data_IF_298002438932
#
_entry.id   IF_298002438932
#
_cell.length_a   1.000
_cell.length_b   1.000
_cell.length_c   1.000
_cell.angle_alpha   90.00
_cell.angle_beta   90.00
_cell.angle_gamma   90.00
#
_symmetry.space_group_name_H-M   'P 1'
#
loop_
_entity.id
_entity.type
_entity.pdbx_description
1 polymer ?
#
# COMPACT_ATOMS: atom_id res chain seq x y z
N UNK A 1 12.12 12.95 -0.68
CA UNK A 1 11.73 12.18 0.69
C UNK A 1 12.26 11.14 0.35
N UNK A 2 12.33 10.86 1.93
CA UNK A 2 13.06 9.44 2.56
C UNK A 2 12.27 8.38 1.93
N UNK A 3 13.43 7.14 1.50
CA UNK A 3 12.90 5.59 0.77
C UNK A 3 11.70 5.38 1.16
N UNK A 4 11.88 5.05 2.40
CA UNK A 4 10.40 4.14 3.57
C UNK A 4 9.51 5.06 2.90
N UNK A 5 9.12 6.42 2.98
CA UNK A 5 8.46 7.41 2.28
C UNK A 5 7.61 7.39 1.18
N UNK A 6 8.75 7.29 0.27
CA UNK A 6 8.37 7.56 -1.45
C UNK A 6 8.03 5.49 -1.50
N UNK A 7 8.73 4.64 -1.34
CA UNK A 7 8.28 3.47 -1.62
C UNK A 7 6.59 3.31 -1.26
N UNK A 8 6.38 3.50 0.34
CA UNK A 8 5.01 3.31 0.68
C UNK A 8 3.86 4.60 0.27
N UNK A 9 4.64 5.71 -0.01
CA UNK A 9 3.26 6.63 -0.96
C UNK A 9 3.71 6.26 -2.70
N UNK A 10 4.27 5.10 -3.58
CA UNK A 10 4.30 4.91 -4.56
C UNK A 10 2.91 3.51 -4.38
N UNK A 11 3.00 2.48 -3.35
CA UNK A 11 2.30 1.75 -2.59
C UNK A 11 0.88 1.94 -2.49
N UNK A 12 0.45 3.35 -1.85
CA UNK A 12 -0.70 3.54 -1.28
C UNK A 12 -2.10 4.11 -2.74
N UNK A 13 -0.70 5.03 -3.53
CA UNK A 13 -0.88 5.20 -5.20
C UNK A 13 -1.21 3.98 -6.08
N UNK A 14 -0.51 3.23 -6.21
CA UNK A 14 -0.82 1.77 -6.83
C UNK A 14 -1.88 0.85 -6.63
N UNK A 15 -2.43 1.02 -5.13
CA UNK A 15 -3.30 -0.42 -4.34
C UNK A 15 -4.40 0.83 -4.39
N UNK A 16 -4.57 1.78 -4.26
CA UNK A 16 -5.25 2.83 -3.41
C UNK A 16 -5.61 2.50 -2.15
N UNK A 17 -5.34 1.71 -1.41
CA UNK A 17 -4.74 1.57 0.07
C UNK A 17 -4.92 2.49 0.91
N UNK A 18 -5.34 2.51 2.29
CA UNK A 18 -5.07 4.04 3.51
C UNK A 18 -3.61 3.52 3.70
N UNK A 19 -3.26 4.55 4.11
CA UNK A 19 -2.33 4.63 4.43
C UNK A 19 -1.72 3.84 6.16
N UNK A 20 -2.98 3.29 6.95
CA UNK A 20 -3.28 2.51 8.12
C UNK A 20 -2.65 0.87 7.18
N UNK A 21 -3.32 1.04 6.43
CA UNK A 21 -3.34 -0.55 5.88
C UNK A 21 -1.94 -1.05 5.30
N UNK A 22 -1.10 0.15 4.35
CA UNK A 22 0.28 0.00 4.14
C UNK A 22 1.20 -0.20 5.39
N UNK A 23 1.45 1.05 6.36
CA UNK A 23 2.20 0.80 7.30
C UNK A 23 1.98 -0.42 7.99
N UNK A 24 1.16 -1.47 7.93
CA UNK A 24 0.47 -2.36 8.76
C UNK A 24 1.38 -3.82 7.61
N UNK A 25 1.42 -3.73 6.73
CA UNK A 25 2.25 -4.87 6.05
C UNK A 25 3.40 -5.47 6.57
N UNK A 26 3.49 -6.48 6.70
CA UNK A 26 4.43 -7.16 6.97
C UNK A 26 5.08 -7.92 5.77
N UNK A 27 6.38 -8.51 5.66
CA UNK A 27 7.07 -9.29 4.38
C UNK A 27 6.28 -10.61 4.14
N UNK A 28 5.34 -10.96 4.67
CA UNK A 28 4.74 -12.58 4.70
C UNK A 28 3.48 -11.75 3.54
N UNK A 29 3.02 -10.40 3.88
CA UNK A 29 1.91 -9.86 2.96
C UNK A 29 2.00 -9.25 1.60
N UNK A 30 3.49 -9.75 1.20
CA UNK A 30 4.51 -9.46 0.12
C UNK A 30 4.69 -10.75 -0.61
N UNK A 31 4.23 -11.24 -2.19
CA UNK A 31 4.77 -12.34 -3.22
C UNK A 31 4.86 -11.47 -4.22
N UNK A 32 6.53 -11.22 -4.89
CA UNK A 32 7.10 -10.59 -5.79
C UNK A 32 7.15 -12.21 -6.85
N UNK A 33 7.59 -12.18 -7.94
CA UNK A 33 8.21 -13.13 -8.77
C UNK A 33 10.02 -12.33 -8.63
N UNK A 34 10.57 -12.83 -7.41
CA UNK A 34 11.84 -11.93 -7.41
C UNK A 34 12.68 -12.86 -6.18
N UNK A 35 14.22 -12.79 -6.29
CA UNK A 35 14.46 -13.90 -5.43
C UNK A 35 14.75 -13.15 -4.06
N UNK A 36 14.36 -11.48 -3.92
CA UNK A 36 14.01 -10.58 -3.20
C UNK A 36 13.16 -10.75 -2.44
N UNK A 37 12.32 -11.60 -2.25
CA UNK A 37 10.83 -11.75 -1.54
C UNK A 37 11.21 -13.59 -0.82
N UNK A 38 12.24 -13.84 -0.17
CA UNK A 38 12.62 -15.54 0.21
C UNK A 38 12.01 -15.43 1.65
N UNK A 39 10.86 -15.62 1.72
CA UNK A 39 10.54 -15.52 3.03
C UNK A 39 9.10 -16.57 2.71
N UNK A 40 7.90 -16.87 3.79
CA UNK A 40 6.93 -17.27 3.67
C UNK A 40 5.52 -16.51 3.75
N UNK A 41 5.24 -16.82 2.52
CA UNK A 41 4.22 -16.17 2.42
C UNK A 41 2.39 -16.12 3.06
N UNK A 42 1.74 -15.36 3.23
CA UNK A 42 0.39 -15.74 3.47
C UNK A 42 -0.49 -16.62 2.43
N UNK A 43 -1.29 -17.29 3.11
CA UNK A 43 -1.57 -18.58 1.99
C UNK A 43 -2.62 -18.02 1.02
N UNK A 44 -3.33 -16.55 0.97
CA UNK A 44 -3.96 -15.98 0.21
C UNK A 44 -3.24 -15.80 -1.28
N UNK A 45 -1.91 -15.55 -1.15
CA UNK A 45 -1.51 -15.26 -2.03
C UNK A 45 -0.10 -16.00 -2.42
N UNK A 46 -0.09 -17.07 -1.64
CA UNK A 46 1.41 -18.19 -1.63
C UNK A 46 0.90 -18.84 -3.03
N UNK A 47 0.52 -18.81 -4.20
CA UNK A 47 0.19 -18.89 -5.68
C UNK A 47 0.29 -18.44 -6.32
N UNK A 48 0.61 -16.79 -5.86
CA UNK A 48 0.24 -15.95 -6.75
C UNK A 48 1.10 -14.84 -6.45
N UNK A 49 2.20 -14.95 -7.44
CA UNK A 49 3.74 -13.64 -7.86
C UNK A 49 2.82 -12.88 -8.01
N UNK A 50 3.53 -11.24 -7.40
CA UNK A 50 3.26 -10.29 -7.92
C UNK A 50 1.98 -9.98 -7.44
N UNK A 51 2.24 -9.86 -6.03
CA UNK A 51 0.59 -9.55 -5.39
C UNK A 51 0.91 -9.18 -3.62
N UNK A 52 0.31 -8.09 -3.21
CA UNK A 52 0.35 -7.55 -2.00
C UNK A 52 -1.32 -8.17 -1.58
N UNK A 53 -0.92 -8.61 -0.24
CA UNK A 53 -1.66 -8.85 0.80
C UNK A 53 -2.51 -7.82 1.64
N UNK A 54 -3.92 -7.68 1.85
CA UNK A 54 -4.59 -6.87 2.60
C UNK A 54 -5.08 -7.62 3.60
N UNK A 55 -4.77 -8.41 4.20
CA UNK A 55 -5.81 -9.36 5.37
C UNK A 55 -6.40 -9.12 6.49
N UNK A 56 -5.32 -8.97 7.31
CA UNK A 56 -6.06 -8.73 8.99
C UNK A 56 -6.27 -7.39 9.25
N UNK A 57 -6.89 -7.14 10.03
CA UNK A 57 -7.47 -6.29 10.63
C UNK A 57 -6.72 -5.75 11.99
N UNK A 58 -6.10 -4.50 12.53
CA UNK A 58 -5.77 -4.63 13.51
C UNK A 58 -6.10 -3.08 13.93
N UNK A 59 -6.24 -3.03 15.35
CA UNK A 59 -6.81 -1.65 15.78
C UNK A 59 -5.56 -1.06 16.26
N UNK A 60 -5.47 0.81 16.55
CA UNK A 60 -4.22 1.47 17.25
C UNK A 60 -4.30 0.33 18.69
N UNK A 61 -3.58 0.67 19.16
CA UNK A 61 -2.45 -0.17 20.52
C UNK A 61 -3.04 -1.39 20.75
N UNK A 62 -3.43 -1.93 19.70
CA UNK A 62 -3.45 -3.91 19.67
C UNK A 62 -2.05 -4.49 19.11
N UNK A 63 -2.42 -5.76 20.12
CA UNK A 63 -0.99 -6.48 19.99
C UNK A 63 -1.47 -6.98 18.31
N UNK A 64 -0.67 -6.96 17.24
CA UNK A 64 -0.90 -7.95 16.32
C UNK A 64 0.77 -8.86 15.66
N UNK A 65 0.84 -9.66 15.58
CA UNK A 65 2.16 -10.65 15.07
C UNK A 65 3.08 -10.18 15.87
N UNK A 66 2.89 -10.21 17.10
CA UNK A 66 3.67 -9.91 18.16
C UNK A 66 4.01 -8.48 18.22
N UNK A 67 3.71 -7.51 17.93
CA UNK A 67 4.27 -6.01 17.84
C UNK A 67 2.71 -5.56 17.98
N UNK A 68 3.33 -4.20 19.07
CA UNK A 68 2.30 -3.21 19.34
C UNK A 68 1.85 -2.10 18.23
N UNK A 69 1.02 -2.27 17.65
CA UNK A 69 0.64 -1.42 15.97
C UNK A 69 0.10 -0.28 16.72
N UNK A 70 0.31 0.91 16.03
CA UNK A 70 0.15 2.34 16.69
C UNK A 70 -1.03 2.71 15.58
N UNK A 71 -0.84 2.25 14.25
CA UNK A 71 -1.90 2.80 13.32
C UNK A 71 -3.06 1.57 13.30
N UNK A 72 -4.14 1.95 13.69
CA UNK A 72 -5.27 1.02 13.39
C UNK A 72 -5.80 0.86 11.61
N UNK A 73 -5.37 -0.39 10.86
CA UNK A 73 -6.56 -0.56 9.44
C UNK A 73 -7.78 -0.28 9.47
N UNK A 74 -8.56 0.80 8.88
CA UNK A 74 -10.32 0.88 8.74
C UNK A 74 -10.77 0.19 8.31
N UNK A 75 -10.16 -0.78 6.40
CA UNK A 75 -10.50 -1.42 5.78
C UNK A 75 -10.62 -2.85 6.88
N UNK A 76 -11.65 -3.08 6.67
CA UNK A 76 -11.62 -4.83 7.46
C UNK A 76 -12.12 -5.71 6.23
N UNK A 77 -11.46 -5.61 5.19
CA UNK A 77 -11.71 -6.37 4.14
C UNK A 77 -10.52 -7.05 3.58
N UNK A 78 -10.38 -8.45 3.03
CA UNK A 78 -8.98 -9.47 2.76
C UNK A 78 -9.25 -8.96 1.43
N UNK A 79 -8.30 -8.49 0.75
CA UNK A 79 -7.96 -8.04 -0.56
C UNK A 79 -6.71 -8.11 -1.14
N UNK A 80 -6.26 -9.39 -2.33
CA UNK A 80 -4.92 -9.41 -3.06
C UNK A 80 -5.52 -8.17 -3.98
N UNK A 81 -4.06 -7.85 -3.90
CA UNK A 81 -3.83 -6.46 -5.24
C UNK A 81 -2.33 -7.41 -5.95
N UNK A 82 -2.90 -6.81 -7.10
CA UNK A 82 -1.76 -7.79 -8.20
C UNK A 82 -0.54 -5.92 -8.10
N UNK A 83 0.29 -6.49 -8.40
CA UNK A 83 1.74 -5.17 -8.26
C UNK A 83 2.20 -4.93 -9.69
N UNK A 84 2.09 -4.07 -10.56
CA UNK A 84 2.97 -3.73 -11.74
C UNK A 84 4.16 -4.00 -11.64
N UNK A 85 4.98 -3.73 -12.72
CA UNK A 85 6.28 -3.66 -12.90
C UNK A 85 7.22 -2.17 -12.32
N UNK A 86 6.41 -1.57 -12.24
CA UNK A 86 7.13 -0.16 -11.57
C UNK A 86 6.85 -0.34 -10.05
N UNK A 87 5.82 -0.59 -9.39
CA UNK A 87 5.47 -0.69 -8.46
C UNK A 87 6.43 -2.33 -7.49
N UNK A 88 6.77 -3.20 -8.59
CA UNK A 88 6.99 -4.30 -8.47
C UNK A 88 9.29 -4.17 -8.10
N UNK A 89 9.27 -3.13 -9.07
CA UNK A 89 10.75 -2.37 -9.16
C UNK A 89 10.71 -1.72 -7.68
N UNK A 90 10.27 -0.95 -7.07
CA UNK A 90 10.22 0.49 -6.26
C UNK A 90 10.59 -0.93 -4.46
N UNK A 91 9.54 -1.50 -4.95
CA UNK A 91 9.43 -2.74 -3.78
C UNK A 91 10.79 -3.57 -3.53
N UNK A 92 11.33 -3.76 -4.58
CA UNK A 92 13.13 -4.66 -4.91
C UNK A 92 14.06 -3.25 -4.08
N UNK A 93 13.47 -2.27 -4.88
CA UNK A 93 14.80 -1.33 -4.52
C UNK A 93 14.72 -0.95 -3.05
N UNK A 94 13.49 -0.85 -2.65
CA UNK A 94 13.01 -0.79 -1.32
C UNK A 94 13.95 -1.92 -0.39
N UNK A 95 13.33 -3.19 -0.59
CA UNK A 95 13.95 -4.03 -0.25
C UNK A 95 15.34 -4.15 0.13
N UNK A 96 16.25 -4.02 -0.66
CA UNK A 96 17.48 -3.93 -0.99
C UNK A 96 18.21 -2.92 -0.01
N UNK A 97 17.71 -2.07 0.50
CA UNK A 97 18.00 -0.84 1.56
C UNK A 97 17.39 -1.07 3.16
N UNK A 98 16.26 -1.82 3.00
CA UNK A 98 15.37 -1.96 4.01
C UNK A 98 16.20 -2.55 5.17
N UNK A 99 15.84 -2.24 6.63
CA UNK A 99 16.77 -2.43 8.02
C UNK A 99 15.75 -3.08 8.11
N UNK A 100 15.97 -4.53 9.15
CA UNK A 100 15.46 -5.37 10.17
C UNK A 100 15.42 -6.45 9.55
N UNK A 101 15.17 -7.48 10.62
CA UNK A 101 15.22 -8.62 9.96
C UNK A 101 14.85 -9.18 8.32
N UNK A 102 15.61 -9.82 7.59
CA UNK A 102 15.55 -10.32 6.06
C UNK A 102 13.99 -11.16 5.80
N UNK A 103 13.65 -12.10 6.90
CA UNK A 103 12.56 -12.84 6.47
C UNK A 103 11.45 -12.77 7.31
N UNK A 104 11.17 -11.44 8.01
CA UNK A 104 10.05 -11.52 8.76
C UNK A 104 9.87 -9.77 9.52
N UNK A 105 8.63 -9.56 9.75
CA UNK A 105 7.75 -8.10 10.39
C UNK A 105 7.69 -7.12 9.18
N UNK A 106 7.91 -5.84 9.46
CA UNK A 106 7.34 -4.65 8.75
C UNK A 106 7.53 -4.48 7.36
N UNK A 107 6.81 -4.77 6.58
CA UNK A 107 7.49 -3.94 5.31
C UNK A 107 8.32 -3.26 5.21
N UNK A 108 7.75 -2.11 5.75
CA UNK A 108 8.04 -0.51 5.89
C UNK A 108 8.61 -0.04 7.23
N UNK A 109 10.18 0.38 7.39
CA UNK A 109 10.66 -0.23 8.40
C UNK A 109 11.60 1.67 8.84
N UNK A 110 11.45 2.14 9.62
CA UNK A 110 12.63 3.27 10.52
C UNK A 110 13.90 3.15 9.76
N UNK A 111 14.49 3.84 8.78
CA UNK A 111 16.10 3.68 8.40
C UNK A 111 17.42 4.81 9.79
N UNK A 112 16.17 5.22 10.59
CA UNK A 112 17.46 6.12 11.87
C UNK A 112 17.42 5.84 12.80
N UNK A 113 16.36 4.28 13.35
CA UNK A 113 16.20 4.17 14.47
C UNK A 113 17.30 2.34 14.71
N UNK A 114 17.50 2.04 16.00
CA UNK A 114 18.05 0.76 16.26
C UNK A 114 17.21 0.63 17.56
N UNK A 115 16.72 -0.57 17.78
CA UNK A 115 16.63 -1.12 17.05
C UNK A 115 15.35 -0.66 15.47
N UNK A 116 15.62 -1.29 14.90
CA UNK A 116 14.54 -0.58 13.43
C UNK A 116 13.20 -1.32 13.47
N UNK A 117 12.32 0.03 13.25
CA UNK A 117 10.74 -0.07 13.85
C UNK A 117 10.15 0.15 13.01
N UNK A 118 8.79 -0.95 13.18
CA UNK A 118 7.64 -0.03 11.71
C UNK A 118 7.68 1.78 11.21
N UNK A 119 7.40 2.03 10.07
CA UNK A 119 7.09 2.73 10.13
C UNK A 119 5.90 3.33 10.38
N UNK A 120 5.23 4.72 10.98
CA UNK A 120 3.96 4.65 11.30
C UNK A 120 3.25 5.87 10.18
N UNK A 121 2.78 5.79 9.87
CA UNK A 121 1.08 6.65 9.35
C UNK A 121 1.42 8.00 9.60
N UNK A 122 1.65 8.82 10.37
CA UNK A 122 2.10 9.91 11.00
C UNK A 122 3.44 10.10 10.26
N UNK A 123 4.47 9.48 10.13
CA UNK A 123 6.40 9.61 10.00
C UNK A 123 5.95 9.59 8.00
N UNK A 124 4.92 9.06 7.58
CA UNK A 124 4.95 9.05 6.21
C UNK A 124 3.75 10.31 5.58
N UNK A 125 2.85 10.48 7.00
CA UNK A 125 2.34 11.48 6.34
C UNK A 125 2.83 13.02 6.66
N UNK A 126 3.81 13.05 7.26
CA UNK A 126 4.50 14.32 7.45
C UNK A 126 5.60 14.44 6.21
N UNK A 127 6.17 13.02 5.93
CA UNK A 127 6.82 13.46 4.78
C UNK A 127 6.40 13.68 3.07
N UNK A 128 5.22 13.39 3.12
CA UNK A 128 4.20 13.67 2.20
C UNK A 128 4.14 14.91 1.96
N UNK A 129 3.82 15.25 3.30
CA UNK A 129 3.35 17.02 3.31
C UNK A 129 4.46 17.37 3.13
N UNK A 130 5.93 17.50 3.82
CA UNK A 130 7.28 18.05 3.62
C UNK A 130 7.14 17.97 2.15
N UNK A 131 6.95 16.92 1.48
CA UNK A 131 7.50 17.14 -0.16
C UNK A 131 6.58 17.63 -1.18
N UNK A 132 5.49 17.68 -0.63
CA UNK A 132 3.94 18.16 -1.34
C UNK A 132 4.31 19.89 -1.25
N UNK A 133 4.85 20.34 -0.28
CA UNK A 133 4.90 21.78 0.43
C UNK A 133 6.57 22.45 -0.15
N UNK A 134 7.20 21.25 -0.56
CA UNK A 134 8.43 21.72 -1.08
C UNK A 134 8.38 22.10 -2.74
N UNK A 135 7.11 21.39 -3.24
CA UNK A 135 7.01 21.11 -4.66
C UNK A 135 5.60 22.44 -5.22
N UNK A 136 5.35 23.01 -3.52
CA UNK A 136 4.18 23.75 -3.90
C UNK A 136 2.91 23.52 -4.20
N UNK A 137 2.53 22.06 -3.46
CA UNK A 137 1.53 21.67 -3.25
C UNK A 137 0.78 21.28 -2.20
N UNK A 138 1.05 21.67 -0.99
CA UNK A 138 0.88 21.89 0.01
C UNK A 138 -0.16 23.51 0.43
N UNK A 139 -1.52 23.75 1.11
CA UNK A 139 -1.48 24.11 1.52
C UNK A 139 -2.35 24.60 3.02
N UNK A 140 -1.41 25.10 3.80
CA UNK A 140 -2.23 25.35 5.46
C UNK A 140 -3.43 26.27 5.54
N UNK A 141 -3.82 26.81 4.69
CA UNK A 141 -5.17 28.01 4.61
C UNK A 141 -6.07 28.09 3.70
N UNK A 142 -7.14 27.22 4.18
CA UNK A 142 -8.55 27.76 3.22
C UNK A 142 -8.68 26.45 1.45
N UNK A 143 -7.33 26.17 1.08
CA UNK A 143 -7.11 25.02 -0.21
C UNK A 143 -6.36 23.92 -0.15
N UNK A 144 -7.40 23.14 1.17
CA UNK A 144 -6.45 21.88 2.10
C UNK A 144 -7.10 20.61 0.42
N UNK A 145 -8.08 20.94 0.15
CA UNK A 145 -8.91 20.18 -0.37
C UNK A 145 -7.85 20.00 -2.02
N UNK A 146 -6.81 20.43 -2.16
CA UNK A 146 -5.71 20.62 -3.24
C UNK A 146 -4.17 19.98 -2.95
N UNK A 147 -4.25 19.87 -1.53
CA UNK A 147 -3.17 19.46 -1.05
C UNK A 147 -2.85 17.92 -1.28
N UNK A 148 -1.74 18.04 -1.88
CA UNK A 148 -1.20 16.25 -1.58
C UNK A 148 -0.90 15.79 -0.59
N UNK A 149 -1.82 14.43 -0.38
CA UNK A 149 -1.43 14.16 0.91
C UNK A 149 -1.94 12.14 0.89
N UNK A 150 -1.65 11.79 2.11
CA UNK A 150 -2.22 10.21 1.95
C UNK A 150 -3.64 9.65 1.23
N UNK A 151 -4.36 10.87 1.48
CA UNK A 151 -5.44 11.03 1.26
C UNK A 151 -5.89 11.20 -0.37
N UNK A 152 -5.14 11.76 -0.69
CA UNK A 152 -5.14 12.42 -1.92
C UNK A 152 -4.57 11.24 -2.97
N UNK A 153 -3.46 10.55 -2.60
CA UNK A 153 -3.23 9.62 -3.70
C UNK A 153 -4.48 8.71 -3.74
N UNK A 154 -5.00 8.40 -2.47
CA UNK A 154 -6.29 7.04 -2.62
C UNK A 154 -7.66 7.90 -3.54
N UNK A 155 -7.96 8.77 -3.15
CA UNK A 155 -8.26 10.02 -4.47
C UNK A 155 -8.19 9.82 -5.89
N UNK A 156 -6.76 10.03 -6.33
CA UNK A 156 -6.52 10.21 -7.35
C UNK A 156 -6.53 8.98 -8.07
N UNK A 157 -6.27 7.53 -7.25
CA UNK A 157 -6.10 6.33 -8.18
C UNK A 157 -7.30 6.30 -8.46
N UNK A 158 -8.68 6.30 -7.45
CA UNK A 158 -10.14 5.94 -7.71
C UNK A 158 -10.52 6.81 -8.58
N UNK A 159 -10.56 7.99 -8.53
CA UNK A 159 -11.07 8.87 -9.62
C UNK A 159 -10.50 8.69 -11.46
N UNK A 160 -8.92 8.45 -11.46
CA UNK A 160 -8.52 7.80 -12.80
C UNK A 160 -8.67 6.11 -13.01
N UNK A 161 -8.55 5.14 -12.12
CA UNK A 161 -9.12 4.07 -12.38
C UNK A 161 -11.05 3.79 -12.56
N UNK A 162 -11.46 4.64 -11.82
CA UNK A 162 -12.97 4.56 -12.62
C UNK A 162 -13.54 5.07 -13.92
N UNK A 163 -12.09 5.72 -14.70
CA UNK A 163 -12.83 6.31 -15.94
C UNK A 163 -12.17 5.15 -16.61
N UNK A 164 -11.17 4.54 -16.26
CA UNK A 164 -10.56 3.54 -16.96
C UNK A 164 -10.77 1.51 -17.14
N UNK A 165 -11.65 1.77 -15.54
CA UNK A 165 -12.27 0.45 -15.46
C UNK A 165 -13.44 0.84 -14.85
N UNK A 166 -14.62 -0.52 -14.68
CA UNK A 166 -15.70 -0.11 -13.54
C UNK A 166 -15.60 -0.29 -12.44
N UNK A 167 -16.73 0.92 -11.73
CA UNK A 167 -16.73 0.83 -10.48
C UNK A 167 -16.71 -0.11 -9.38
N UNK A 168 -16.92 -1.79 -10.00
CA UNK A 168 -17.26 -2.70 -8.97
C UNK A 168 -15.58 -3.24 -8.89
N UNK A 169 -15.02 -3.43 -9.61
CA UNK A 169 -13.36 -3.24 -10.02
C UNK A 169 -12.90 -3.02 -8.99
N UNK A 170 -13.00 -1.02 -8.82
CA UNK A 170 -12.21 -0.21 -8.19
C UNK A 170 -12.71 -0.65 -6.95
N UNK A 171 -14.29 -0.27 -6.48
CA UNK A 171 -14.56 -1.20 -5.18
C UNK A 171 -14.14 -1.86 -4.12
N UNK A 172 -13.54 -3.09 -5.25
CA UNK A 172 -13.15 -4.24 -4.46
C UNK A 172 -11.59 -3.98 -4.38
N UNK A 173 -10.79 -3.77 -4.93
CA UNK A 173 -8.99 -3.14 -5.38
C UNK A 173 -9.16 -2.07 -3.82
N UNK A 174 -10.54 -1.27 -3.38
CA UNK A 174 -10.40 -0.22 -2.83
C UNK A 174 -10.80 -0.91 -1.15
N UNK A 175 -10.96 -2.29 -1.38
CA UNK A 175 -11.80 -2.78 -0.17
C UNK A 175 -13.11 -2.58 0.90
N UNK A 176 -13.94 -1.74 -0.27
CA UNK A 176 -14.94 -0.97 0.47
C UNK A 176 -16.25 -1.83 0.36
N UNK A 177 -16.79 -1.77 2.01
CA UNK A 177 -17.64 -2.81 2.05
C UNK A 177 -19.03 -2.65 1.25
N UNK A 178 -19.52 -1.49 0.78
CA UNK A 178 -20.72 -0.76 0.08
C UNK A 178 -20.96 -1.23 -1.34
N UNK A 179 -22.00 -2.79 -1.51
CA UNK A 179 -22.30 -3.21 -2.55
C UNK A 179 -21.63 -3.84 -3.90
N UNK A 180 -20.68 -4.29 -3.05
CA UNK A 180 -20.09 -5.40 -3.87
C UNK A 180 -21.34 -6.33 -4.48
N UNK A 181 -21.83 -6.29 -5.43
CA UNK A 181 -22.65 -7.72 -6.82
C UNK A 181 -21.84 -8.93 -5.89
N UNK A 182 -22.63 -9.83 -5.28
CA UNK A 182 -22.24 -11.36 -5.49
C UNK A 182 -20.87 -11.81 -6.63
N UNK A 183 -21.19 -11.66 -7.47
CA UNK A 183 -20.13 -11.86 -8.53
C UNK A 183 -18.89 -11.06 -8.66
N UNK A 184 -18.60 -9.78 -7.68
CA UNK A 184 -17.61 -9.42 -7.49
C UNK A 184 -16.47 -9.83 -6.12
N UNK A 185 -17.29 -10.54 -5.50
CA UNK A 185 -16.24 -10.84 -4.00
C UNK A 185 -15.29 -12.02 -4.12
N UNK A 186 -15.03 -12.24 -5.04
CA UNK A 186 -14.01 -13.29 -5.63
C UNK A 186 -13.25 -12.51 -6.59
N UNK A 187 -11.80 -12.75 -6.45
CA UNK A 187 -10.78 -12.70 -6.99
C UNK A 187 -10.33 -13.45 -8.40
N UNK A 188 -10.22 -13.01 -9.68
CA UNK A 188 -10.15 -13.81 -10.43
C UNK A 188 -8.73 -12.48 -12.08
N UNK A 189 -8.37 -13.66 -12.47
CA UNK A 189 -7.38 -13.26 -13.72
C UNK A 189 -7.70 -12.23 -14.19
N UNK A 190 -9.33 -11.82 -14.46
CA UNK A 190 -9.24 -11.02 -15.57
C UNK A 190 -9.55 -9.68 -14.49
N UNK A 191 -9.57 -9.81 -13.33
CA UNK A 191 -9.89 -8.59 -12.16
C UNK A 191 -8.18 -8.00 -12.37
N UNK A 192 -7.64 -8.78 -12.23
CA UNK A 192 -5.96 -8.53 -12.06
C UNK A 192 -5.58 -8.13 -13.34
N UNK A 193 -5.66 -8.80 -14.79
CA UNK A 193 -5.52 -8.21 -16.12
C UNK A 193 -5.56 -6.74 -16.17
N UNK A 194 -7.04 -6.68 -15.82
CA UNK A 194 -7.85 -5.42 -16.00
C UNK A 194 -7.30 -4.35 -15.11
N UNK A 195 -6.80 -4.37 -13.79
CA UNK A 195 -6.48 -3.47 -13.43
C UNK A 195 -4.96 -3.45 -13.91
N UNK A 196 -4.46 -4.40 -14.17
CA UNK A 196 -2.53 -3.79 -14.03
C UNK A 196 -2.35 -3.44 -15.83
N UNK A 197 -3.29 -3.67 -16.71
CA UNK A 197 -3.52 -2.58 -18.19
C UNK A 197 -3.73 -1.35 -17.68
N UNK A 198 -4.81 -0.98 -16.60
CA UNK A 198 -4.99 0.64 -16.69
C UNK A 198 -4.34 1.27 -15.63
N UNK A 199 -3.27 0.45 -14.60
CA UNK A 199 -2.59 1.24 -13.69
C UNK A 199 -1.70 1.98 -14.81
N UNK A 200 -1.70 3.28 -14.60
CA UNK A 200 -0.28 4.65 -14.93
C UNK A 200 0.68 4.25 -14.16
N UNK A 201 1.53 4.49 -15.35
CA UNK A 201 3.31 4.43 -14.54
C UNK A 201 3.49 5.63 -13.74
N UNK A 202 4.03 6.48 -12.76
CA UNK A 202 4.51 7.48 -12.39
C UNK A 202 6.15 7.66 -12.38
N UNK A 203 7.00 6.46 -12.73
CA UNK A 203 8.38 6.85 -12.60
C UNK A 203 8.72 6.40 -14.08
N UNK A 204 9.45 7.84 -14.78
CA UNK A 204 9.90 7.40 -16.25
C UNK A 204 10.87 7.00 -16.17
#
# INVERSE_FOLDING_TARGET
MPPNAFAASLTMLKTTRRIGGIVNLDLMDVNLDHPATDWEVASPISDKPDHLYFGPHCNGGEIFRGERRTSGTKTKTHTMIPVDDELKRTLIWWLAIRRGPEKEGPLFTTSCSVPTKRVTADVVRNHVADAAEKEGYYWSEGRDSKSITPHYFRHWTTTTMRDRVNSSLVDYMRGDKKKISDEYDHYSESKKEKWLNNMPNFLE
#
